data_IF_727680861890
#
_entry.id   IF_727680861890
#
_cell.length_a   1.000
_cell.length_b   1.000
_cell.length_c   1.000
_cell.angle_alpha   90.00
_cell.angle_beta   90.00
_cell.angle_gamma   90.00
#
_symmetry.space_group_name_H-M   'P 1'
#
loop_
_entity.id
_entity.type
_entity.pdbx_description
1 polymer ?
#
# COMPACT_ATOMS: atom_id res chain seq x y z
N UNK A 1 -7.50 1.11 -7.66
CA UNK A 1 -7.64 0.97 -6.25
C UNK A 1 -9.50 2.27 -5.50
N UNK A 2 -10.15 2.62 -7.02
CA UNK A 2 -10.76 3.66 -6.95
C UNK A 2 -12.41 2.55 -7.16
N UNK A 3 -12.44 1.42 -7.47
CA UNK A 3 -13.27 0.13 -7.68
C UNK A 3 -14.29 0.08 -6.83
N UNK A 4 -15.62 -0.33 -6.88
CA UNK A 4 -16.53 -0.74 -5.61
C UNK A 4 -16.06 -1.82 -5.30
N UNK A 5 -15.97 -2.94 -6.75
CA UNK A 5 -15.06 -4.46 -6.63
C UNK A 5 -13.79 -4.41 -4.99
N UNK A 6 -12.71 -3.54 -5.82
CA UNK A 6 -11.41 -2.99 -4.52
C UNK A 6 -11.76 -3.10 -3.88
N UNK A 7 -13.39 -1.90 -3.29
CA UNK A 7 -13.22 -1.28 -1.85
C UNK A 7 -13.90 -2.65 -0.76
N UNK A 8 -14.83 -3.31 -1.88
CA UNK A 8 -15.55 -5.31 -1.18
C UNK A 8 -14.26 -5.91 -0.97
N UNK A 9 -13.78 -6.16 -1.51
CA UNK A 9 -12.27 -7.11 -1.58
C UNK A 9 -11.23 -6.98 -0.42
N UNK A 10 -10.86 -5.69 -0.22
CA UNK A 10 -10.41 -4.98 0.89
C UNK A 10 -11.34 -5.00 2.41
N UNK A 11 -12.18 -4.70 2.01
CA UNK A 11 -13.06 -5.20 3.35
C UNK A 11 -12.87 -5.90 4.03
N UNK A 12 -13.32 -7.09 3.16
CA UNK A 12 -13.33 -8.74 3.74
C UNK A 12 -11.85 -8.86 4.10
N UNK A 13 -11.17 -8.55 3.12
CA UNK A 13 -9.54 -8.90 3.52
C UNK A 13 -9.11 -8.29 5.27
N UNK A 14 -9.61 -7.40 5.80
CA UNK A 14 -9.31 -6.23 6.93
C UNK A 14 -9.97 -7.06 7.97
N UNK A 15 -11.61 -7.55 7.59
CA UNK A 15 -12.37 -8.14 8.41
C UNK A 15 -11.70 -9.60 9.03
N UNK A 16 -10.89 -10.36 8.03
CA UNK A 16 -10.32 -11.28 8.11
C UNK A 16 -8.87 -10.85 8.69
N UNK A 17 -7.98 -10.20 8.68
CA UNK A 17 -6.74 -9.44 9.39
C UNK A 17 -7.41 -8.94 10.81
N UNK A 18 -8.53 -8.64 11.26
CA UNK A 18 -9.14 -8.16 12.43
C UNK A 18 -9.54 -9.24 13.40
N UNK A 19 -9.50 -10.42 12.72
CA UNK A 19 -10.15 -11.70 13.49
C UNK A 19 -9.09 -12.87 13.55
N UNK A 20 -7.78 -12.83 12.68
CA UNK A 20 -7.15 -13.89 12.75
C UNK A 20 -6.05 -13.34 12.17
N UNK A 21 -4.81 -14.25 12.13
CA UNK A 21 -3.49 -13.76 11.41
C UNK A 21 -3.57 -14.01 10.01
N UNK A 22 -3.63 -12.82 9.46
CA UNK A 22 -3.95 -12.83 8.29
C UNK A 22 -2.52 -12.99 6.99
N UNK A 23 -2.15 -13.01 6.43
CA UNK A 23 -1.21 -12.74 5.01
C UNK A 23 -1.89 -11.78 4.00
N UNK A 24 -1.35 -10.89 3.30
CA UNK A 24 -1.61 -11.18 1.96
C UNK A 24 -0.84 -11.39 0.84
N UNK A 25 -1.05 -12.43 -0.03
CA UNK A 25 0.08 -12.82 -1.36
C UNK A 25 -0.31 -12.30 -2.07
N UNK A 26 1.00 -11.99 -2.88
CA UNK A 26 0.50 -11.85 -4.52
C UNK A 26 1.40 -12.49 -5.06
N UNK A 27 1.13 -13.01 -6.62
CA UNK A 27 1.92 -13.20 -7.66
C UNK A 27 3.87 -13.69 -7.48
N UNK A 28 4.16 -11.87 -7.32
CA UNK A 28 5.55 -11.64 -7.42
C UNK A 28 5.98 -11.46 -5.74
N UNK A 29 7.19 -12.12 -6.15
CA UNK A 29 8.06 -12.63 -4.93
C UNK A 29 8.48 -11.54 -4.12
N UNK A 30 8.49 -10.35 -4.98
CA UNK A 30 9.28 -8.72 -4.37
C UNK A 30 8.33 -7.63 -4.35
N UNK A 31 8.27 -7.30 -3.15
CA UNK A 31 6.51 -6.53 -2.67
C UNK A 31 6.83 -5.05 -3.34
N UNK A 32 8.34 -4.46 -4.05
CA UNK A 32 8.58 -2.97 -4.30
C UNK A 32 7.83 -3.00 -5.85
N UNK A 33 7.93 -3.78 -6.75
CA UNK A 33 7.63 -4.56 -7.97
C UNK A 33 6.65 -4.88 -8.53
N UNK A 34 5.38 -5.14 -7.56
CA UNK A 34 4.04 -5.39 -7.64
C UNK A 34 3.07 -3.99 -7.22
N UNK A 35 1.83 -4.55 -7.45
CA UNK A 35 0.67 -3.80 -7.27
C UNK A 35 0.92 -3.68 -5.54
N UNK A 36 1.01 -4.60 -4.75
CA UNK A 36 1.17 -4.81 -3.04
C UNK A 36 1.43 -3.70 -2.84
N UNK A 37 2.71 -3.05 -3.24
CA UNK A 37 3.12 -1.67 -2.26
C UNK A 37 2.08 -0.49 -2.40
N UNK A 38 0.97 -0.59 -3.47
CA UNK A 38 0.28 0.55 -3.42
C UNK A 38 -0.78 -0.17 -2.30
N UNK A 39 -1.02 -0.64 -2.01
CA UNK A 39 -1.52 -1.38 -0.72
C UNK A 39 -1.26 -1.65 0.57
N UNK A 40 0.12 -1.45 0.40
CA UNK A 40 0.71 -1.28 1.44
C UNK A 40 0.73 0.16 2.15
N UNK A 41 0.47 1.11 1.29
CA UNK A 41 0.62 2.59 1.43
C UNK A 41 -0.35 2.72 1.91
N UNK A 42 -1.47 2.07 1.37
CA UNK A 42 -2.99 2.41 1.74
C UNK A 42 -3.06 1.92 3.05
N UNK A 43 -2.59 0.68 3.45
CA UNK A 43 -3.05 0.18 4.58
C UNK A 43 -2.25 1.11 6.01
N UNK A 44 -1.02 0.68 5.58
CA UNK A 44 -0.62 1.98 6.83
C UNK A 44 -1.07 3.44 6.66
N UNK A 45 -1.44 3.99 5.59
CA UNK A 45 -1.98 5.17 5.42
C UNK A 45 -3.56 5.09 6.62
N UNK A 46 -4.49 4.17 6.24
CA UNK A 46 -5.10 3.36 7.14
C UNK A 46 -5.12 3.32 8.91
N UNK A 47 -3.93 3.61 9.32
CA UNK A 47 -3.50 3.11 10.79
C UNK A 47 -3.16 1.65 10.94
N UNK A 48 -2.30 0.82 9.78
CA UNK A 48 -2.21 -0.68 10.10
C UNK A 48 -0.93 -0.91 9.70
N UNK A 49 -0.39 -1.31 11.03
CA UNK A 49 1.37 -1.97 10.94
C UNK A 49 1.22 -2.69 9.44
N UNK A 50 1.88 -2.50 8.46
CA UNK A 50 2.55 -3.71 7.57
C UNK A 50 3.82 -3.95 7.91
N UNK A 51 3.84 -5.43 7.77
CA UNK A 51 5.33 -6.23 7.89
C UNK A 51 5.00 -7.21 6.39
N UNK A 52 6.31 -6.98 5.58
CA UNK A 52 6.52 -7.68 4.22
C UNK A 52 7.72 -9.13 4.88
N UNK A 53 7.19 -10.45 4.90
CA UNK A 53 7.42 -11.39 4.56
C UNK A 53 8.00 -11.83 3.19
N UNK A 54 9.65 -11.44 2.88
CA UNK A 54 9.94 -12.16 2.17
C UNK A 54 10.67 -13.57 2.03
N UNK A 55 10.76 -14.42 3.10
CA UNK A 55 11.48 -15.64 3.22
C UNK A 55 11.43 -15.61 4.56
N UNK A 56 11.94 -16.84 5.10
CA UNK A 56 12.31 -17.53 6.64
C UNK A 56 12.80 -16.50 7.81
N UNK A 57 13.70 -15.40 6.97
CA UNK A 57 13.96 -13.86 7.69
C UNK A 57 12.90 -12.87 8.43
N UNK A 58 13.51 -12.45 9.16
CA UNK A 58 12.64 -11.59 10.30
C UNK A 58 11.49 -10.37 8.91
N UNK A 59 10.31 -10.44 9.08
CA UNK A 59 9.11 -9.27 8.58
C UNK A 59 9.91 -7.91 8.95
N UNK A 60 9.81 -7.27 7.45
CA UNK A 60 10.44 -6.29 7.36
C UNK A 60 9.06 -4.94 7.84
N UNK A 61 9.36 -3.95 8.15
CA UNK A 61 8.41 -2.82 8.30
C UNK A 61 7.83 -2.12 6.54
N UNK A 62 6.71 -1.87 6.20
CA UNK A 62 6.56 -0.83 5.25
C UNK A 62 7.60 0.22 5.50
N UNK A 63 8.20 0.45 4.28
CA UNK A 63 9.18 1.85 4.61
C UNK A 63 7.63 3.01 4.00
N UNK A 64 6.51 3.04 3.45
CA UNK A 64 5.71 3.59 2.90
C UNK A 64 6.63 4.41 1.88
N UNK A 65 5.38 5.01 0.98
CA UNK A 65 6.22 5.60 -0.34
C UNK A 65 5.85 7.42 -0.42
N UNK A 66 7.29 7.52 -0.47
CA UNK A 66 7.49 9.16 -0.34
C UNK A 66 6.75 10.16 -1.19
N UNK A 67 6.33 9.54 -2.20
CA UNK A 67 4.98 10.63 -2.96
C UNK A 67 3.84 9.84 -3.01
N UNK A 68 3.53 9.35 -2.17
CA UNK A 68 2.03 9.22 -1.65
C UNK A 68 1.37 10.41 -0.73
N UNK A 69 0.28 10.51 -1.28
CA UNK A 69 -0.14 11.69 -0.87
C UNK A 69 -1.71 11.68 -0.39
N UNK A 70 -2.12 12.09 1.02
CA UNK A 70 -3.65 11.67 1.60
C UNK A 70 -4.50 12.20 0.91
N UNK A 71 -5.74 11.59 0.01
CA UNK A 71 -7.00 11.96 -0.42
C UNK A 71 -8.02 11.15 0.44
N UNK A 72 -8.52 12.02 1.31
CA UNK A 72 -9.17 11.32 2.35
C UNK A 72 -9.03 10.27 3.14
N UNK A 73 -9.74 8.81 2.66
CA UNK A 73 -9.54 7.34 2.99
C UNK A 73 -8.54 6.76 2.06
N UNK A 74 -8.22 7.94 1.49
CA UNK A 74 -7.67 6.89 -0.08
C UNK A 74 -6.17 7.72 -0.18
N UNK A 75 -5.16 7.21 -0.98
CA UNK A 75 -4.09 7.69 -1.39
C UNK A 75 -3.95 8.35 -3.13
N UNK A 76 -3.35 9.61 -3.27
CA UNK A 76 -3.19 9.83 -4.71
C UNK A 76 -1.53 9.90 -5.07
N UNK A 77 -1.07 9.51 -5.98
CA UNK A 77 0.00 9.73 -6.42
C UNK A 77 0.47 10.97 -7.56
N UNK A 78 0.83 12.09 -6.54
CA UNK A 78 1.05 12.89 -8.13
C UNK A 78 2.68 12.63 -8.87
N UNK A 79 2.69 13.10 -10.12
CA UNK A 79 3.25 12.88 -11.12
C UNK A 79 4.95 14.11 -10.65
N UNK A 80 5.80 13.02 -10.77
CA UNK A 80 7.21 14.32 -10.46
C UNK A 80 6.76 15.08 -11.29
N UNK A 81 6.30 16.24 -10.83
CA UNK A 81 6.84 17.52 -11.63
C UNK A 81 8.25 18.04 -11.53
N UNK A 82 9.11 18.09 -12.13
CA UNK A 82 10.58 18.13 -11.99
C UNK A 82 10.41 19.40 -13.04
N UNK A 83 10.49 20.84 -11.99
CA UNK A 83 10.70 22.02 -12.94
C UNK A 83 10.00 22.59 -14.08
N UNK A 84 8.80 22.67 -13.92
CA UNK A 84 8.16 22.18 -15.54
C UNK A 84 8.12 24.16 -15.74
N UNK A 85 8.64 24.89 -15.29
CA UNK A 85 8.75 26.50 -14.87
C UNK A 85 10.21 26.98 -14.28
N UNK A 86 11.28 27.53 -14.94
CA UNK A 86 12.40 28.15 -14.40
C UNK A 86 11.59 29.28 -13.54
N UNK A 87 12.28 29.66 -12.45
CA UNK A 87 11.70 30.96 -12.17
C UNK A 87 12.41 32.03 -12.43
N UNK A 88 11.43 32.83 -13.34
CA UNK A 88 12.19 33.84 -14.28
C UNK A 88 11.23 34.96 -13.98
#
# INVERSE_FOLDING_TARGET
>A
MASTEFGEGLAAALELAATQRTALMCAEAVWWRCHRRLLSDLLQHRGWLVLHILDAGPAQPHPGNPDARPAGDGLVYPALQGGLFPEG
#
